data_IF_875119200015
#
_entry.id   IF_875119200015
#
_cell.length_a   1.000
_cell.length_b   1.000
_cell.length_c   1.000
_cell.angle_alpha   90.00
_cell.angle_beta   90.00
_cell.angle_gamma   90.00
#
_symmetry.space_group_name_H-M   'P 1'
#
loop_
_entity.id
_entity.type
_entity.pdbx_description
1 polymer ?
#
# COMPACT_ATOMS: atom_id res chain seq x y z
N UNK A 1 -18.21 -11.73 10.68
CA UNK A 1 -16.66 -11.60 11.02
C UNK A 1 -16.69 -10.10 10.28
N UNK A 2 -15.36 -9.59 11.12
CA UNK A 2 -14.48 -8.68 11.07
C UNK A 2 -13.58 -9.02 9.57
N UNK A 3 -14.36 -8.00 8.51
CA UNK A 3 -13.71 -7.91 7.22
C UNK A 3 -12.17 -7.38 7.69
N UNK A 4 -11.00 -8.49 7.21
CA UNK A 4 -9.82 -7.91 7.60
C UNK A 4 -9.40 -7.03 6.42
N UNK A 5 -9.73 -5.61 6.47
CA UNK A 5 -9.02 -5.05 5.11
C UNK A 5 -7.53 -4.47 5.32
N UNK A 6 -6.56 -4.71 4.18
CA UNK A 6 -5.54 -4.13 4.27
C UNK A 6 -5.69 -3.29 2.86
N UNK A 7 -4.44 -2.01 2.61
CA UNK A 7 -4.38 -1.61 2.13
C UNK A 7 -2.93 -1.45 0.42
N UNK A 8 -3.59 -1.22 -0.27
CA UNK A 8 -1.96 -1.55 -1.08
C UNK A 8 -2.06 -0.08 -1.44
N UNK A 9 -0.28 0.39 -0.98
CA UNK A 9 -0.84 2.17 -1.97
C UNK A 9 0.27 1.68 -2.99
N UNK A 10 -0.07 2.22 -4.31
CA UNK A 10 0.68 2.36 -5.56
C UNK A 10 1.91 3.20 -5.85
N UNK A 11 3.08 2.51 -6.40
CA UNK A 11 3.92 3.75 -6.28
C UNK A 11 4.04 3.45 -7.97
N UNK A 12 3.19 3.05 -8.81
CA UNK A 12 3.48 2.75 -10.28
C UNK A 12 3.90 1.23 -10.81
N UNK A 13 3.77 0.03 -10.00
CA UNK A 13 4.08 -0.78 -10.35
C UNK A 13 3.12 -1.48 -11.34
N UNK A 14 3.59 -1.96 -12.29
CA UNK A 14 2.45 -3.11 -12.95
C UNK A 14 1.92 -4.02 -12.22
N UNK A 15 2.52 -4.42 -10.88
CA UNK A 15 1.95 -5.63 -10.42
C UNK A 15 1.25 -5.38 -9.47
N UNK A 16 1.44 -4.24 -9.34
CA UNK A 16 -0.05 -3.56 -8.14
C UNK A 16 -1.57 -4.20 -8.03
N UNK A 17 -2.09 -4.31 -9.34
CA UNK A 17 -3.26 -5.35 -9.33
C UNK A 17 -3.37 -7.25 -9.19
N UNK A 18 -1.65 -7.28 -9.72
CA UNK A 18 -1.69 -8.82 -8.97
C UNK A 18 -1.31 -8.73 -7.51
N UNK A 19 -0.57 -7.99 -7.22
CA UNK A 19 -0.80 -8.09 -5.47
C UNK A 19 -2.01 -7.89 -4.98
N UNK A 20 -2.67 -7.01 -4.95
CA UNK A 20 -4.25 -7.51 -5.16
C UNK A 20 -5.04 -8.14 -4.84
N UNK A 21 -5.22 -8.87 -6.18
CA UNK A 21 -5.57 -10.64 -6.41
C UNK A 21 -4.98 -11.49 -5.49
N UNK A 22 -3.54 -11.53 -5.37
CA UNK A 22 -2.88 -12.34 -4.44
C UNK A 22 -3.31 -12.11 -3.28
N UNK A 23 -3.86 -11.18 -2.53
CA UNK A 23 -4.20 -10.71 -1.08
C UNK A 23 -5.68 -11.36 -0.81
N UNK A 24 -6.57 -10.96 -2.13
CA UNK A 24 -8.24 -11.74 -2.33
C UNK A 24 -8.05 -13.01 -2.27
N UNK A 25 -7.22 -13.42 -2.74
CA UNK A 25 -7.23 -14.85 -2.96
C UNK A 25 -6.71 -15.68 -1.28
N UNK A 26 -6.05 -15.42 -0.80
CA UNK A 26 -6.27 -15.50 0.38
C UNK A 26 -7.17 -15.02 1.48
N UNK A 27 -8.24 -14.77 0.64
CA UNK A 27 -9.55 -14.70 1.23
C UNK A 27 -9.91 -13.01 2.33
N UNK A 28 -8.77 -12.42 1.68
CA UNK A 28 -8.86 -11.04 2.87
C UNK A 28 -8.68 -10.19 1.87
N UNK A 29 -9.54 -8.85 2.74
CA UNK A 29 -10.12 -7.81 1.49
C UNK A 29 -9.10 -6.69 1.46
N UNK A 30 -9.01 -6.64 0.22
CA UNK A 30 -7.89 -4.94 -0.24
C UNK A 30 -7.98 -4.58 -1.34
N UNK A 31 -7.82 -3.20 -0.92
CA UNK A 31 -8.09 -1.99 -1.92
C UNK A 31 -6.68 -1.57 -2.02
N UNK A 32 -6.95 -0.34 -3.32
CA UNK A 32 -5.52 -0.07 -3.86
C UNK A 32 -5.75 1.50 -3.93
N UNK A 33 -4.41 1.95 -2.88
CA UNK A 33 -4.68 3.47 -3.21
C UNK A 33 -3.60 4.61 -3.68
N UNK A 34 -3.53 5.25 -4.15
CA UNK A 34 -2.99 6.25 -4.19
C UNK A 34 -1.31 6.30 -3.28
N UNK A 35 -0.27 6.21 -3.93
CA UNK A 35 0.59 6.65 -3.08
C UNK A 35 0.46 7.50 -1.69
N UNK A 36 0.15 8.68 -2.35
CA UNK A 36 0.18 10.10 -1.53
C UNK A 36 -1.23 9.88 -0.71
N UNK A 37 -2.47 8.90 -0.26
CA UNK A 37 -3.47 8.72 0.48
C UNK A 37 -3.23 9.54 1.52
N UNK A 38 -4.30 10.14 2.12
CA UNK A 38 -4.37 10.19 3.10
C UNK A 38 -4.87 9.68 4.39
N UNK A 39 -3.86 9.37 5.54
CA UNK A 39 -4.14 8.39 6.47
C UNK A 39 -5.50 8.27 7.14
N UNK A 40 -6.16 9.22 6.98
CA UNK A 40 -7.61 9.54 7.83
C UNK A 40 -8.52 8.58 6.53
N UNK A 41 -8.18 8.42 5.51
CA UNK A 41 -9.14 7.71 4.54
C UNK A 41 -8.45 6.14 4.28
N UNK A 42 -7.98 5.40 5.37
CA UNK A 42 -7.12 4.63 5.57
C UNK A 42 -8.04 4.21 6.56
N UNK A 43 -9.49 3.56 6.73
CA UNK A 43 -10.21 2.81 8.13
C UNK A 43 -10.14 1.39 7.51
N UNK A 44 -9.69 0.98 9.56
CA UNK A 44 -10.14 -0.26 9.74
C UNK A 44 -8.98 -1.53 9.51
N UNK A 45 -7.97 -0.94 9.07
CA UNK A 45 -7.08 -1.72 8.68
C UNK A 45 -6.19 -2.31 9.79
N UNK A 46 -6.19 -3.50 9.04
CA UNK A 46 -5.18 -4.92 9.02
C UNK A 46 -3.12 -4.67 9.47
N UNK A 47 -3.06 -3.76 8.27
CA UNK A 47 -1.98 -3.81 7.23
C UNK A 47 -1.82 -3.33 6.10
N UNK A 48 -0.70 -2.77 5.73
CA UNK A 48 -0.13 -1.85 4.60
C UNK A 48 0.71 -2.42 3.88
N UNK A 49 0.80 -2.52 2.42
CA UNK A 49 1.19 -3.42 1.22
C UNK A 49 1.78 -1.81 0.80
N UNK A 50 3.44 -1.65 0.34
CA UNK A 50 3.72 -0.38 -0.24
C UNK A 50 4.33 -1.45 -1.71
N UNK A 51 3.39 -0.78 -2.94
CA UNK A 51 3.98 -1.28 -4.15
C UNK A 51 5.20 -1.13 -4.82
N UNK A 52 5.76 -1.82 -5.46
CA UNK A 52 7.04 -1.48 -6.18
C UNK A 52 6.70 -0.11 -7.03
N UNK A 53 7.48 0.33 -8.18
CA UNK A 53 7.60 1.24 -8.94
C UNK A 53 8.70 1.25 -9.83
N UNK A 54 8.43 1.79 -10.48
CA UNK A 54 9.63 1.81 -12.09
C UNK A 54 10.85 3.39 -11.73
N UNK A 55 10.38 4.29 -10.97
CA UNK A 55 10.92 5.52 -10.24
C UNK A 55 11.86 5.02 -8.91
N UNK A 56 13.30 5.90 -8.68
CA UNK A 56 14.51 5.93 -7.69
C UNK A 56 13.79 6.40 -7.13
N UNK A 57 13.97 5.99 -5.50
CA UNK A 57 13.87 6.78 -4.39
C UNK A 57 14.60 7.88 -3.94
N UNK A 58 15.99 7.86 -4.77
CA UNK A 58 16.58 9.54 -5.36
C UNK A 58 16.04 10.09 -5.74
N UNK A 59 15.42 10.11 -6.58
CA UNK A 59 15.05 11.37 -7.61
C UNK A 59 14.09 12.32 -7.04
N UNK A 60 14.04 13.40 -7.61
CA UNK A 60 13.77 14.71 -6.41
C UNK A 60 11.97 14.89 -6.55
N UNK A 61 11.32 13.94 -7.80
CA UNK A 61 9.88 14.27 -7.97
C UNK A 61 9.79 12.51 -7.48
N UNK A 62 10.24 11.97 -6.65
CA UNK A 62 10.39 10.38 -6.32
C UNK A 62 8.58 10.08 -5.28
N UNK A 63 7.72 9.32 -6.45
CA UNK A 63 6.66 8.52 -5.64
C UNK A 63 6.69 8.60 -3.91
N UNK A 64 6.06 9.20 -3.11
CA UNK A 64 6.45 9.03 -1.31
C UNK A 64 5.15 8.57 -1.00
N UNK A 65 4.70 7.66 -0.12
CA UNK A 65 3.73 8.26 0.94
C UNK A 65 3.68 9.38 1.95
N UNK A 66 2.50 9.77 2.73
CA UNK A 66 2.69 10.95 3.67
C UNK A 66 3.10 10.56 4.47
N UNK A 67 3.97 11.12 5.06
CA UNK A 67 4.94 10.53 6.67
C UNK A 67 3.40 9.49 7.42
N UNK A 68 2.55 10.15 7.89
CA UNK A 68 1.57 9.52 8.59
C UNK A 68 1.32 8.28 8.36
N UNK A 69 1.10 7.69 7.10
CA UNK A 69 1.25 6.60 6.70
C UNK A 69 2.16 5.55 7.50
N UNK A 70 3.22 6.04 7.41
CA UNK A 70 4.62 4.99 8.25
C UNK A 70 4.66 4.75 9.98
N UNK A 71 3.60 5.72 10.40
CA UNK A 71 3.48 6.05 11.46
C UNK A 71 2.36 5.20 11.87
N UNK A 72 1.58 4.58 11.29
CA UNK A 72 0.25 4.26 11.42
C UNK A 72 -0.06 2.84 12.01
N UNK A 73 -0.06 2.19 13.29
CA UNK A 73 0.58 1.21 14.06
C UNK A 73 0.08 -0.21 13.53
N UNK A 74 -0.07 -0.27 12.26
CA UNK A 74 -0.22 -1.57 11.31
C UNK A 74 0.85 -1.72 11.34
N UNK A 75 1.14 -3.35 10.85
CA UNK A 75 1.97 -4.14 9.80
C UNK A 75 2.24 -3.30 8.57
N UNK A 76 3.65 -2.82 8.17
CA UNK A 76 3.75 -2.35 6.97
C UNK A 76 4.81 -3.50 6.29
N UNK A 77 4.54 -3.83 5.10
CA UNK A 77 5.26 -4.44 4.24
C UNK A 77 5.51 -3.73 2.68
N UNK A 78 6.70 -4.05 2.14
CA UNK A 78 7.65 -3.03 1.44
C UNK A 78 8.16 -3.76 0.31
N UNK A 79 7.67 -3.87 -1.12
CA UNK A 79 7.89 -4.79 -2.03
C UNK A 79 8.65 -3.43 -2.96
N UNK A 80 10.19 -3.75 -2.70
CA UNK A 80 11.10 -3.43 -3.88
C UNK A 80 11.31 -1.94 -3.71
N UNK A 81 10.36 -0.74 -4.16
CA UNK A 81 10.38 0.31 -4.29
C UNK A 81 10.01 1.11 -2.99
N UNK A 82 8.40 0.36 -2.60
CA UNK A 82 7.98 0.40 -0.78
C UNK A 82 8.74 0.14 0.03
#
# INVERSE_FOLDING_TARGET
>A
MKIENLAILDFGSQYTPLIARRVRELGVHAEIFPHDVAAADLKDLKGLILSGGPASVLEKNAPRPRPEILALAVPILGICYG
#
